data_IF_610607731668
#
_entry.id   IF_610607731668
#
_cell.length_a   1.000
_cell.length_b   1.000
_cell.length_c   1.000
_cell.angle_alpha   90.00
_cell.angle_beta   90.00
_cell.angle_gamma   90.00
#
_symmetry.space_group_name_H-M   'P 1'
#
loop_
_entity.id
_entity.type
_entity.pdbx_description
1 polymer ?
#
# COMPACT_ATOMS: atom_id res chain seq x y z
N UNK A 1 23.49 -14.35 17.16
CA UNK A 1 21.98 -13.76 17.18
C UNK A 1 21.81 -12.20 16.99
N UNK A 2 21.50 -11.86 16.57
CA UNK A 2 21.25 -10.26 16.09
C UNK A 2 20.60 -9.78 17.18
N UNK A 3 20.58 -8.54 17.82
CA UNK A 3 20.09 -8.12 18.59
C UNK A 3 18.28 -7.68 18.00
N UNK A 4 17.36 -7.41 19.13
CA UNK A 4 15.71 -6.36 18.63
C UNK A 4 16.62 -5.64 17.61
N UNK A 5 16.91 -4.78 18.70
CA UNK A 5 17.14 -3.34 18.37
C UNK A 5 17.90 -3.27 17.04
N UNK A 6 19.15 -4.27 16.65
CA UNK A 6 19.55 -4.40 15.77
C UNK A 6 18.87 -4.49 14.16
N UNK A 7 17.57 -5.99 14.43
CA UNK A 7 16.99 -5.74 13.35
C UNK A 7 15.54 -4.93 13.36
N UNK A 8 15.01 -4.48 13.75
CA UNK A 8 14.45 -2.86 13.73
C UNK A 8 15.02 -1.71 13.03
N UNK A 9 16.33 -1.49 13.55
CA UNK A 9 17.10 -0.30 12.43
C UNK A 9 17.37 -1.10 11.10
N UNK A 10 17.45 -2.68 10.96
CA UNK A 10 17.42 -2.96 9.44
C UNK A 10 16.17 -2.91 8.67
N UNK A 11 15.04 -3.12 9.80
CA UNK A 11 13.94 -2.96 9.02
C UNK A 11 13.14 -2.03 8.83
N UNK A 12 13.97 -0.88 9.45
CA UNK A 12 13.55 0.18 9.30
C UNK A 12 14.17 1.20 7.76
N UNK A 13 15.43 0.42 7.83
CA UNK A 13 16.18 1.04 6.74
C UNK A 13 15.90 0.68 5.32
N UNK A 14 15.39 -0.72 5.14
CA UNK A 14 14.97 -1.41 4.50
C UNK A 14 13.61 -1.05 3.83
N UNK A 15 12.89 -0.58 4.81
CA UNK A 15 11.38 -0.27 4.37
C UNK A 15 10.56 -1.07 4.67
N UNK A 16 10.78 -2.20 5.27
CA UNK A 16 9.98 -3.39 5.42
C UNK A 16 8.68 -3.46 6.12
N UNK A 17 7.72 -3.74 5.95
CA UNK A 17 6.58 -3.93 7.21
C UNK A 17 7.61 -4.98 8.12
N UNK A 18 6.88 -4.54 9.58
CA UNK A 18 6.95 -5.68 10.44
C UNK A 18 5.74 -5.21 11.55
N UNK A 19 5.77 -6.13 12.45
CA UNK A 19 5.24 -5.90 13.95
C UNK A 19 5.73 -6.70 15.29
N UNK A 20 5.97 -5.29 15.90
CA UNK A 20 6.53 -6.06 17.29
C UNK A 20 5.41 -5.95 18.21
N UNK A 21 5.35 -6.97 18.68
CA UNK A 21 4.49 -7.54 19.91
C UNK A 21 5.60 -7.76 21.38
N UNK A 22 4.45 -6.99 22.06
CA UNK A 22 4.90 -7.09 23.66
C UNK A 22 3.95 -7.16 24.67
N UNK A 23 4.17 -8.41 24.89
CA UNK A 23 3.27 -8.86 26.25
C UNK A 23 3.28 -7.96 27.41
N UNK A 24 2.38 -7.17 27.69
CA UNK A 24 1.96 -6.58 28.74
C UNK A 24 1.82 -6.97 29.72
N UNK A 25 0.71 -7.84 29.87
CA UNK A 25 0.23 -8.24 31.25
C UNK A 25 -0.50 -9.69 30.53
N UNK A 26 0.15 -10.62 32.23
CA UNK A 26 -0.11 -12.33 32.09
C UNK A 26 -1.69 -11.99 32.83
N UNK A 27 -2.08 -13.16 32.72
CA UNK A 27 -3.09 -13.36 33.05
C UNK A 27 -3.27 -15.27 33.25
N UNK A 28 -3.39 -15.89 34.42
CA UNK A 28 -3.32 -17.68 34.16
C UNK A 28 -2.82 -18.40 33.06
N UNK A 29 -1.55 -18.90 33.47
CA UNK A 29 -1.02 -19.95 33.27
C UNK A 29 -0.19 -19.87 32.49
N UNK A 30 0.10 -18.74 31.85
CA UNK A 30 0.95 -18.73 30.88
C UNK A 30 2.03 -18.67 31.23
N UNK A 31 3.62 -19.77 30.07
CA UNK A 31 5.17 -19.04 30.97
C UNK A 31 5.53 -18.63 30.20
N UNK A 32 4.73 -17.44 30.60
CA UNK A 32 5.38 -15.93 29.65
C UNK A 32 5.72 -14.53 30.69
N UNK A 33 7.18 -14.06 30.19
CA UNK A 33 6.69 -13.00 31.20
C UNK A 33 6.22 -11.81 30.78
N UNK A 34 5.87 -11.02 31.26
CA UNK A 34 5.56 -9.30 31.13
C UNK A 34 6.84 -8.47 30.87
N UNK A 35 6.72 -7.91 29.05
CA UNK A 35 7.64 -6.97 29.22
C UNK A 35 8.75 -8.34 27.63
N UNK A 36 7.74 -9.79 27.74
CA UNK A 36 8.83 -10.10 26.74
C UNK A 36 8.50 -9.84 25.06
N UNK A 37 8.70 -10.02 24.19
CA UNK A 37 9.13 -9.46 22.80
C UNK A 37 8.89 -10.46 21.77
N UNK A 38 8.31 -10.28 20.54
CA UNK A 38 8.33 -11.12 19.12
C UNK A 38 8.30 -10.36 18.44
N UNK A 39 9.39 -10.28 17.14
CA UNK A 39 9.11 -9.24 15.76
C UNK A 39 9.08 -10.34 14.95
N UNK A 40 7.77 -9.67 14.31
CA UNK A 40 7.18 -10.57 13.04
C UNK A 40 7.22 -9.70 11.84
N UNK A 41 7.63 -10.50 10.90
CA UNK A 41 8.09 -10.33 9.57
C UNK A 41 7.29 -10.95 8.27
N UNK A 42 7.20 -10.88 7.35
CA UNK A 42 6.28 -11.47 5.98
C UNK A 42 5.45 -12.85 6.63
N UNK A 43 4.71 -12.53 7.76
CA UNK A 43 4.11 -13.72 8.25
C UNK A 43 5.48 -14.60 9.19
N UNK A 44 6.50 -14.57 9.46
CA UNK A 44 8.02 -15.44 10.16
C UNK A 44 7.97 -14.44 11.30
N UNK A 45 8.46 -15.24 12.54
CA UNK A 45 9.16 -14.74 13.57
C UNK A 45 10.69 -14.39 13.16
N UNK A 46 11.01 -13.11 13.21
CA UNK A 46 12.80 -12.59 13.29
C UNK A 46 13.34 -13.31 14.46
N UNK A 47 12.99 -12.71 15.65
CA UNK A 47 13.68 -12.64 16.56
C UNK A 47 12.32 -12.45 17.91
N UNK A 48 12.83 -13.42 19.10
CA UNK A 48 11.51 -13.57 20.02
C UNK A 48 12.55 -13.76 21.60
N UNK A 49 11.64 -13.69 22.66
CA UNK A 49 11.90 -13.99 24.17
C UNK A 49 11.03 -14.66 25.11
N UNK A 50 9.62 -14.72 24.21
CA UNK A 50 8.57 -15.47 24.64
C UNK A 50 8.52 -16.98 25.09
N UNK A 51 9.12 -18.18 24.46
CA UNK A 51 9.65 -19.18 24.75
C UNK A 51 8.14 -20.15 24.45
N UNK A 52 7.45 -19.71 24.43
CA UNK A 52 5.80 -20.37 24.46
C UNK A 52 5.06 -20.36 22.97
N UNK A 53 5.40 -21.54 21.88
CA UNK A 53 4.93 -21.65 20.79
C UNK A 53 3.38 -21.43 20.28
N UNK A 54 2.82 -21.88 21.33
CA UNK A 54 1.37 -21.09 21.03
C UNK A 54 0.95 -19.84 21.41
N UNK A 55 1.55 -19.54 22.14
CA UNK A 55 1.60 -17.60 22.15
C UNK A 55 2.37 -17.35 20.91
N UNK A 56 3.23 -17.27 20.76
CA UNK A 56 4.15 -17.28 19.38
C UNK A 56 3.59 -17.50 18.22
N UNK A 57 2.55 -18.19 18.28
CA UNK A 57 1.67 -18.46 16.98
C UNK A 57 0.39 -17.67 16.86
N UNK A 58 -0.52 -17.40 17.95
CA UNK A 58 -1.11 -16.25 18.26
C UNK A 58 -1.17 -14.85 18.06
N UNK A 59 0.31 -14.73 18.45
CA UNK A 59 1.05 -13.42 18.10
C UNK A 59 1.22 -13.37 16.52
N UNK A 60 1.83 -14.58 15.63
CA UNK A 60 1.83 -14.25 14.21
C UNK A 60 0.51 -14.09 13.62
N UNK A 61 -0.40 -14.32 13.85
CA UNK A 61 -1.58 -14.80 12.89
C UNK A 61 -2.31 -13.24 13.55
N UNK A 62 -2.25 -12.53 14.77
CA UNK A 62 -2.83 -11.26 15.35
C UNK A 62 -1.88 -10.44 14.60
N UNK A 63 -0.79 -10.11 14.33
CA UNK A 63 0.54 -9.38 13.63
C UNK A 63 -0.07 -9.29 12.41
N UNK A 64 -0.47 -10.30 11.24
CA UNK A 64 -0.95 -10.23 10.36
C UNK A 64 -2.01 -9.39 10.34
N UNK A 65 -3.48 -9.21 11.14
CA UNK A 65 -4.41 -8.65 10.91
C UNK A 65 -4.35 -6.83 11.39
N UNK A 66 -2.97 -6.95 12.50
CA UNK A 66 -2.59 -5.54 12.50
C UNK A 66 -2.08 -5.10 11.91
N UNK A 67 -1.20 -5.97 10.81
CA UNK A 67 -0.24 -5.26 9.64
C UNK A 67 -1.58 -4.46 8.76
N UNK A 68 -2.31 -5.55 8.01
CA UNK A 68 -3.57 -4.94 7.21
C UNK A 68 -4.36 -3.42 7.59
N UNK A 69 -4.64 -3.71 9.05
CA UNK A 69 -5.35 -2.30 9.84
C UNK A 69 -4.31 -1.12 9.87
N UNK A 70 -3.31 -1.59 9.32
CA UNK A 70 -2.22 -0.52 9.75
C UNK A 70 -2.28 0.40 11.10
N UNK A 71 -2.62 -0.32 12.21
CA UNK A 71 -2.89 0.36 13.29
C UNK A 71 -2.50 -0.59 14.54
N UNK A 72 -1.71 0.30 15.27
CA UNK A 72 -0.81 0.10 16.52
C UNK A 72 -1.95 -0.41 17.49
N UNK A 73 -2.16 -1.19 18.80
CA UNK A 73 -3.11 -1.15 19.13
C UNK A 73 -3.10 -2.58 20.18
N UNK A 74 -3.41 -2.31 21.58
CA UNK A 74 -3.04 -3.40 22.71
C UNK A 74 -4.40 -4.55 22.53
N UNK A 75 -3.92 -5.23 22.86
CA UNK A 75 -5.18 -6.56 22.12
C UNK A 75 -5.41 -7.87 23.11
N UNK A 76 -6.24 -8.14 23.85
CA UNK A 76 -6.10 -9.29 24.51
C UNK A 76 -6.12 -10.66 23.54
N UNK A 77 -5.01 -11.81 23.74
CA UNK A 77 -5.19 -12.64 23.15
C UNK A 77 -5.60 -13.71 24.26
N UNK A 78 -6.20 -14.70 23.73
CA UNK A 78 -6.66 -16.00 24.37
C UNK A 78 -5.48 -17.04 23.69
N UNK A 79 -4.69 -17.71 24.67
CA UNK A 79 -3.85 -18.77 25.27
C UNK A 79 -4.70 -20.60 24.29
N UNK A 80 -4.36 -20.82 23.35
CA UNK A 80 -4.91 -21.83 22.94
C UNK A 80 -4.66 -23.23 24.02
N UNK A 81 -5.69 -23.62 24.26
CA UNK A 81 -5.87 -24.83 25.26
C UNK A 81 -5.24 -24.51 27.12
N UNK A 82 -5.65 -23.16 26.87
CA UNK A 82 -5.09 -23.14 28.34
C UNK A 82 -6.25 -21.73 28.98
N UNK A 83 -7.02 -21.35 30.36
CA UNK A 83 -7.81 -20.31 30.39
C UNK A 83 -7.03 -19.12 30.54
N UNK A 84 -5.77 -18.88 30.20
CA UNK A 84 -4.68 -18.20 30.31
C UNK A 84 -5.11 -16.89 29.11
N UNK A 85 -5.20 -15.67 29.53
CA UNK A 85 -5.36 -14.40 28.48
C UNK A 85 -4.04 -13.34 29.08
N UNK A 86 -3.36 -13.06 27.66
CA UNK A 86 -2.45 -11.87 27.30
C UNK A 86 -2.95 -10.78 27.06
N UNK A 87 -2.16 -9.78 27.88
CA UNK A 87 -2.65 -8.51 27.17
C UNK A 87 -1.55 -8.49 26.46
N UNK A 88 -1.29 -7.93 24.74
CA UNK A 88 -0.35 -7.83 24.09
C UNK A 88 -0.57 -6.39 23.24
N UNK A 89 0.78 -5.85 23.09
CA UNK A 89 0.36 -4.18 22.67
C UNK A 89 1.59 -4.49 21.17
N UNK A 90 0.88 -4.44 20.02
CA UNK A 90 1.35 -5.18 18.58
C UNK A 90 1.60 -3.09 18.03
N UNK A 91 3.01 -3.26 17.91
CA UNK A 91 3.52 -1.93 17.10
C UNK A 91 3.34 -2.37 15.49
N UNK A 92 2.95 -1.80 14.91
CA UNK A 92 2.96 -1.97 13.50
C UNK A 92 4.03 -0.88 12.79
N UNK A 93 4.90 -1.62 11.87
CA UNK A 93 5.76 -0.56 11.33
C UNK A 93 4.97 -0.97 9.78
N UNK A 94 4.17 -0.42 9.46
CA UNK A 94 3.99 -0.36 7.93
C UNK A 94 5.06 0.10 7.33
N UNK A 95 5.09 -0.52 5.66
CA UNK A 95 5.89 -0.34 4.62
C UNK A 95 5.81 0.91 4.41
N UNK A 96 7.23 1.95 3.95
CA UNK A 96 6.54 3.19 3.36
C UNK A 96 5.71 2.95 2.15
N UNK A 97 4.36 3.99 1.87
CA UNK A 97 3.69 3.80 1.07
C UNK A 97 4.42 3.76 -0.20
N UNK A 98 4.25 3.36 -1.46
CA UNK A 98 5.17 3.24 -2.80
C UNK A 98 3.48 3.88 -3.97
N UNK A 99 3.82 5.15 -4.40
CA UNK A 99 2.92 5.44 -4.99
C UNK A 99 3.37 5.38 -6.96
N UNK A 100 3.03 4.43 -7.42
CA UNK A 100 3.68 4.23 -8.76
C UNK A 100 2.97 5.00 -9.96
N UNK A 101 3.53 6.23 -10.77
CA UNK A 101 2.58 7.01 -11.17
C UNK A 101 2.93 6.42 -13.11
N UNK A 102 2.21 5.45 -13.87
CA UNK A 102 2.32 4.71 -15.05
C UNK A 102 1.68 6.30 -16.24
N UNK A 103 3.11 6.50 -16.84
CA UNK A 103 2.88 8.08 -17.54
C UNK A 103 3.52 9.41 -17.05
N UNK A 104 4.37 10.09 -17.42
CA UNK A 104 4.87 10.88 -17.27
C UNK A 104 4.94 12.25 -17.83
N UNK A 105 3.16 12.26 -17.97
CA UNK A 105 2.82 13.29 -18.66
C UNK A 105 2.73 14.53 -17.65
N UNK A 106 2.01 15.90 -18.47
CA UNK A 106 1.87 16.86 -17.34
C UNK A 106 1.34 16.81 -16.02
N UNK A 107 -0.31 15.70 -15.80
CA UNK A 107 -0.16 15.55 -14.38
C UNK A 107 0.64 15.15 -13.86
N UNK A 108 1.66 14.18 -13.98
CA UNK A 108 2.76 13.11 -13.51
C UNK A 108 3.29 14.23 -12.15
N UNK A 109 3.84 15.68 -12.89
CA UNK A 109 5.12 16.13 -12.30
C UNK A 109 4.29 16.68 -11.05
N UNK A 110 3.16 17.33 -11.21
CA UNK A 110 2.91 17.85 -9.71
C UNK A 110 2.47 16.80 -9.33
N UNK A 111 1.95 15.72 -8.96
CA UNK A 111 1.48 14.36 -8.60
C UNK A 111 2.88 14.12 -7.74
N UNK A 112 4.45 13.99 -8.69
CA UNK A 112 5.25 13.64 -8.04
C UNK A 112 5.40 14.09 -6.83
N UNK A 113 5.95 15.83 -7.09
CA UNK A 113 6.03 16.71 -5.89
C UNK A 113 5.09 16.76 -4.74
N UNK A 114 3.80 16.59 -4.89
CA UNK A 114 2.58 16.09 -3.97
C UNK A 114 2.71 14.90 -2.73
N UNK A 115 2.96 14.01 -3.72
CA UNK A 115 3.47 12.66 -3.34
C UNK A 115 4.57 12.52 -2.36
N UNK A 116 5.53 13.63 -2.87
CA UNK A 116 6.99 13.33 -2.38
C UNK A 116 6.36 14.11 -0.56
N UNK A 117 6.31 15.11 -1.21
CA UNK A 117 5.85 15.82 0.35
C UNK A 117 4.95 14.95 1.52
N UNK A 118 4.14 14.15 0.94
CA UNK A 118 2.87 13.51 1.62
C UNK A 118 3.93 12.33 1.88
N UNK A 119 5.05 11.48 2.17
CA UNK A 119 5.62 10.86 2.39
C UNK A 119 5.49 9.23 1.85
N UNK A 120 5.46 9.35 0.51
CA UNK A 120 5.53 8.28 -0.41
C UNK A 120 6.78 8.03 -1.08
N UNK A 121 6.68 7.02 -1.27
CA UNK A 121 7.88 6.18 -2.22
C UNK A 121 7.63 6.45 -3.31
N UNK A 122 8.29 7.33 -4.75
CA UNK A 122 7.17 7.57 -5.37
C UNK A 122 8.32 6.62 -7.27
N UNK A 123 7.86 6.05 -7.48
CA UNK A 123 7.99 5.14 -9.40
C UNK A 123 7.43 5.86 -9.98
N UNK A 124 8.43 6.96 -11.09
CA UNK A 124 7.64 6.81 -12.29
C UNK A 124 8.05 6.29 -13.52
N UNK A 125 6.80 5.77 -14.31
CA UNK A 125 7.06 4.79 -15.44
C UNK A 125 6.71 5.12 -16.83
N UNK A 126 7.41 5.64 -18.15
CA UNK A 126 7.18 6.18 -19.24
C UNK A 126 7.89 5.73 -20.30
N UNK A 127 7.42 4.64 -21.47
CA UNK A 127 8.00 4.61 -22.23
C UNK A 127 9.21 5.51 -23.55
N UNK A 128 8.65 6.67 -22.92
CA UNK A 128 9.28 7.79 -23.80
C UNK A 128 10.67 9.03 -22.54
N UNK A 129 12.00 8.42 -23.06
CA UNK A 129 12.72 9.02 -22.23
C UNK A 129 13.05 10.78 -22.19
N UNK A 130 12.08 10.95 -23.03
CA UNK A 130 12.48 12.43 -23.43
C UNK A 130 11.03 13.34 -22.47
N UNK A 131 9.92 12.52 -21.41
CA UNK A 131 9.28 12.36 -20.42
C UNK A 131 9.55 12.03 -18.93
N UNK A 132 10.10 10.85 -18.69
CA UNK A 132 10.83 9.90 -17.79
C UNK A 132 12.17 10.46 -17.39
N UNK A 133 12.47 10.98 -17.14
CA UNK A 133 14.13 11.52 -16.86
C UNK A 133 14.10 12.31 -15.71
N UNK A 134 15.51 12.58 -14.84
CA UNK A 134 15.59 12.67 -13.60
C UNK A 134 15.51 14.59 -13.47
N UNK A 135 15.71 15.16 -14.92
CA UNK A 135 15.49 16.61 -15.11
C UNK A 135 13.83 17.48 -14.74
N UNK A 136 12.87 16.53 -15.20
CA UNK A 136 11.53 16.49 -15.13
C UNK A 136 10.91 16.49 -13.28
N UNK A 137 11.39 15.28 -13.32
CA UNK A 137 11.11 14.36 -11.73
C UNK A 137 12.90 13.92 -10.89
N UNK A 138 13.06 15.59 -10.60
CA UNK A 138 14.16 15.50 -9.50
C UNK A 138 14.15 14.80 -7.98
N UNK A 139 12.44 14.89 -7.74
CA UNK A 139 11.89 14.26 -6.80
C UNK A 139 11.78 12.86 -6.53
N UNK A 140 11.41 12.11 -7.35
CA UNK A 140 10.79 10.93 -7.76
C UNK A 140 12.04 10.24 -6.95
N UNK A 141 12.01 9.13 -6.22
CA UNK A 141 12.95 8.00 -6.12
C UNK A 141 13.31 6.78 -6.97
N UNK A 142 12.61 6.50 -8.11
CA UNK A 142 12.87 6.07 -9.25
C UNK A 142 12.33 6.55 -10.80
N UNK A 143 13.03 6.56 -11.38
CA UNK A 143 12.37 7.05 -12.64
C UNK A 143 12.47 5.96 -13.60
N UNK A 144 12.13 5.38 -14.51
CA UNK A 144 12.03 4.44 -15.40
C UNK A 144 11.37 4.30 -16.67
N UNK A 145 12.69 3.79 -17.59
CA UNK A 145 11.85 4.48 -18.76
C UNK A 145 11.89 3.08 -19.61
N UNK A 146 10.94 2.63 -20.52
CA UNK A 146 10.61 1.27 -21.09
C UNK A 146 8.93 0.73 -21.22
N UNK A 147 8.73 -0.16 -21.60
CA UNK A 147 7.06 -0.89 -21.57
C UNK A 147 6.78 -0.47 -20.53
N UNK A 148 5.54 0.15 -20.18
CA UNK A 148 5.21 0.27 -18.98
C UNK A 148 4.78 -0.90 -18.29
N UNK A 149 3.72 -1.86 -19.11
CA UNK A 149 3.26 -2.89 -19.24
C UNK A 149 4.09 -4.22 -18.51
N UNK A 150 5.37 -3.85 -19.35
CA UNK A 150 6.35 -4.98 -18.69
C UNK A 150 7.01 -4.88 -17.58
N UNK A 151 7.27 -3.31 -17.00
CA UNK A 151 7.69 -3.11 -15.82
C UNK A 151 7.00 -3.26 -14.82
N UNK A 152 6.07 -2.87 -15.30
CA UNK A 152 4.95 -3.64 -13.83
C UNK A 152 4.54 -4.97 -13.66
N UNK A 153 4.70 -5.98 -14.49
CA UNK A 153 4.79 -6.80 -14.39
C UNK A 153 5.96 -7.78 -13.93
N UNK A 154 7.25 -6.59 -13.75
CA UNK A 154 8.57 -7.66 -13.26
C UNK A 154 8.42 -6.68 -11.52
N UNK A 155 7.46 -5.62 -11.57
CA UNK A 155 7.55 -5.36 -10.03
C UNK A 155 7.09 -6.02 -9.21
N UNK A 156 7.39 -5.96 -7.88
CA UNK A 156 6.51 -6.19 -7.03
C UNK A 156 5.31 -5.65 -6.02
N UNK A 157 4.33 -5.64 -6.21
CA UNK A 157 3.35 -5.05 -6.43
C UNK A 157 2.62 -5.76 -4.65
N UNK A 158 2.99 -5.20 -3.58
CA UNK A 158 2.33 -5.12 -2.48
C UNK A 158 0.95 -4.40 -2.03
N UNK A 159 0.63 -4.66 -0.98
CA UNK A 159 -0.35 -3.88 -0.26
C UNK A 159 0.19 -2.81 0.24
N UNK A 160 0.99 -2.19 0.20
CA UNK A 160 1.32 -0.71 0.32
C UNK A 160 1.44 -0.23 -0.85
N UNK A 161 1.50 -0.19 -2.02
CA UNK A 161 1.40 0.19 -3.86
C UNK A 161 0.16 0.66 -3.65
N UNK A 162 0.18 1.84 -4.21
CA UNK A 162 -0.73 2.65 -5.21
C UNK A 162 -0.42 2.85 -6.45
N UNK A 163 -1.06 2.85 -7.36
CA UNK A 163 -0.70 2.79 -8.82
C UNK A 163 -2.07 3.70 -9.74
N UNK A 164 -1.54 4.63 -10.30
CA UNK A 164 -1.74 5.88 -10.99
C UNK A 164 -1.48 5.86 -12.25
N UNK A 165 -2.76 5.40 -12.91
CA UNK A 165 -2.51 4.97 -14.20
C UNK A 165 -3.21 6.67 -15.41
N UNK A 166 -1.87 7.54 -15.50
CA UNK A 166 -1.73 8.57 -16.15
C UNK A 166 -1.47 8.70 -17.50
N UNK A 167 -1.33 7.53 -18.69
CA UNK A 167 -0.72 7.43 -19.70
C UNK A 167 -1.28 8.20 -20.53
N UNK A 168 -0.75 8.50 -21.59
CA UNK A 168 -1.34 9.20 -22.98
C UNK A 168 -2.37 8.83 -23.56
N UNK A 169 -2.99 7.42 -23.36
CA UNK A 169 -4.42 6.84 -23.77
C UNK A 169 -4.36 5.53 -23.41
N UNK A 170 -5.71 5.18 -24.09
CA UNK A 170 -6.29 3.54 -23.92
C UNK A 170 -5.38 2.78 -23.88
N UNK A 171 -4.87 2.59 -25.13
CA UNK A 171 -3.85 1.57 -25.96
C UNK A 171 -2.54 1.82 -24.92
N UNK A 172 -2.43 2.22 -23.98
CA UNK A 172 -1.20 2.04 -23.23
C UNK A 172 -1.67 1.72 -21.36
N UNK A 173 -2.90 2.78 -21.11
CA UNK A 173 -3.87 2.55 -19.67
C UNK A 173 -4.45 0.39 -19.44
N UNK A 174 -4.50 0.38 -20.70
CA UNK A 174 -5.50 -1.17 -20.90
C UNK A 174 -4.78 -2.27 -20.71
N UNK A 175 -3.15 -2.61 -21.50
CA UNK A 175 -2.28 -3.29 -21.20
C UNK A 175 -1.64 -3.34 -19.55
N UNK A 176 -1.34 -1.73 -18.61
CA UNK A 176 -1.08 -1.97 -17.30
C UNK A 176 -1.73 -2.14 -16.76
N UNK A 177 -3.40 -2.15 -17.18
CA UNK A 177 -4.43 -2.14 -15.87
C UNK A 177 -4.70 -3.73 -16.06
N UNK A 178 -4.33 -4.48 -16.85
CA UNK A 178 -4.74 -5.84 -17.26
C UNK A 178 -3.36 -6.32 -15.95
N UNK A 179 -2.47 -6.44 -16.27
CA UNK A 179 -1.14 -6.65 -15.23
C UNK A 179 -1.53 -6.03 -13.88
N UNK A 180 -1.92 -4.84 -13.50
CA UNK A 180 -2.32 -4.81 -12.07
C UNK A 180 -3.26 -4.82 -11.47
N UNK A 181 -4.18 -5.68 -11.86
CA UNK A 181 -5.69 -5.48 -11.74
C UNK A 181 -5.61 -6.89 -10.84
N UNK A 182 -4.68 -8.30 -10.90
CA UNK A 182 -5.00 -9.52 -9.85
C UNK A 182 -4.08 -8.93 -9.27
N UNK A 183 -3.15 -8.10 -8.98
CA UNK A 183 -2.31 -7.82 -7.95
C UNK A 183 -2.68 -7.03 -6.24
N UNK A 184 -2.03 -6.97 -5.68
CA UNK A 184 -2.09 -6.93 -4.16
C UNK A 184 -2.21 -5.45 -3.76
N UNK A 185 -2.58 -4.23 -4.88
CA UNK A 185 -2.09 -3.00 -4.70
C UNK A 185 -3.33 -2.81 -4.51
N UNK A 186 -3.06 -1.72 -2.85
CA UNK A 186 -4.22 -1.12 -2.07
C UNK A 186 -5.49 0.12 -3.00
N UNK A 187 -4.70 0.45 -3.94
CA UNK A 187 -5.04 1.71 -5.31
C UNK A 187 -5.11 1.38 -6.17
N UNK A 188 -5.49 1.13 -7.15
CA UNK A 188 -5.80 1.40 -8.56
C UNK A 188 -6.47 2.35 -9.32
N UNK A 189 -5.89 3.16 -9.74
CA UNK A 189 -6.50 4.74 -10.07
C UNK A 189 -6.56 4.46 -12.19
N UNK A 190 -7.59 5.15 -12.36
CA UNK A 190 -6.97 5.14 -14.38
C UNK A 190 -8.09 6.77 -14.69
N UNK A 191 -7.07 7.43 -15.09
CA UNK A 191 -7.63 8.68 -15.60
C UNK A 191 -8.24 8.58 -17.29
N UNK A 192 -9.38 9.13 -17.39
CA UNK A 192 -10.42 9.01 -18.68
C UNK A 192 -11.76 9.26 -18.50
N UNK A 193 -12.28 9.60 -19.76
CA UNK A 193 -13.72 10.44 -19.32
C UNK A 193 -14.28 8.76 -19.55
N UNK A 194 -15.66 9.12 -18.69
CA UNK A 194 -16.38 7.86 -18.61
C UNK A 194 -16.99 7.18 -19.24
N UNK A 195 -17.31 7.68 -20.63
CA UNK A 195 -17.44 7.03 -21.90
C UNK A 195 -16.22 5.91 -21.94
N UNK A 196 -14.70 6.82 -22.27
CA UNK A 196 -13.74 5.51 -22.34
C UNK A 196 -13.70 4.45 -21.53
N UNK A 197 -13.74 4.69 -19.83
CA UNK A 197 -13.68 3.96 -19.03
C UNK A 197 -14.78 2.94 -19.17
N UNK A 198 -16.03 3.27 -19.14
CA UNK A 198 -17.35 2.16 -19.73
C UNK A 198 -16.44 1.73 -20.71
N UNK A 199 -16.33 1.72 -21.97
CA UNK A 199 -15.75 1.08 -23.23
C UNK A 199 -14.31 -0.08 -22.84
N UNK A 200 -13.67 0.53 -21.72
CA UNK A 200 -12.34 0.01 -21.42
C UNK A 200 -12.99 -1.09 -20.32
N UNK A 201 -13.98 -1.21 -19.85
CA UNK A 201 -14.58 -2.03 -18.77
C UNK A 201 -15.34 -2.88 -19.24
N UNK A 202 -15.77 -2.33 -20.71
CA UNK A 202 -16.66 -3.19 -21.35
C UNK A 202 -15.78 -4.57 -21.60
N UNK A 203 -15.05 -4.13 -22.79
CA UNK A 203 -14.04 -5.36 -23.37
C UNK A 203 -13.06 -6.09 -22.42
N UNK A 204 -13.15 -5.59 -21.20
CA UNK A 204 -12.48 -6.45 -19.76
C UNK A 204 -13.14 -7.52 -20.05
N UNK A 205 -14.65 -7.32 -19.63
CA UNK A 205 -15.77 -8.60 -19.26
C UNK A 205 -15.74 -9.33 -20.48
N UNK A 206 -15.77 -8.82 -21.56
CA UNK A 206 -16.13 -9.95 -22.89
C UNK A 206 -14.82 -10.25 -23.66
N UNK A 207 -13.74 -9.60 -23.86
CA UNK A 207 -12.66 -10.35 -23.70
C UNK A 207 -11.82 -10.97 -23.12
N UNK A 208 -11.52 -10.53 -22.09
CA UNK A 208 -10.43 -11.34 -20.71
C UNK A 208 -11.54 -11.56 -19.70
N UNK A 209 -12.51 -11.55 -19.92
CA UNK A 209 -13.54 -12.47 -18.71
C UNK A 209 -12.78 -11.90 -17.33
N UNK A 210 -12.85 -10.51 -17.10
CA UNK A 210 -12.44 -10.27 -15.59
C UNK A 210 -13.65 -10.03 -15.04
N UNK A 211 -13.53 -10.49 -13.53
CA UNK A 211 -14.75 -10.53 -12.77
C UNK A 211 -15.20 -9.09 -12.76
N UNK A 212 -16.61 -8.87 -12.28
CA UNK A 212 -16.97 -7.60 -11.77
C UNK A 212 -16.48 -7.38 -10.50
N UNK A 213 -16.36 -7.80 -9.80
CA UNK A 213 -15.45 -7.57 -8.34
C UNK A 213 -14.01 -6.92 -8.46
N UNK A 214 -13.24 -7.41 -9.64
CA UNK A 214 -12.02 -6.75 -9.92
C UNK A 214 -12.34 -5.54 -10.92
N UNK A 215 -13.10 -5.46 -11.72
CA UNK A 215 -13.66 -4.14 -12.24
C UNK A 215 -13.64 -3.04 -11.18
N UNK A 216 -14.63 -3.46 -9.85
CA UNK A 216 -15.30 -2.01 -9.31
C UNK A 216 -13.81 -1.84 -8.35
N UNK A 217 -12.78 -2.69 -7.87
CA UNK A 217 -11.61 -2.22 -7.23
C UNK A 217 -11.00 -1.01 -7.95
N UNK A 218 -11.59 -0.72 -9.16
CA UNK A 218 -10.41 0.61 -9.89
C UNK A 218 -10.95 1.54 -9.83
N UNK A 219 -10.76 2.64 -9.26
CA UNK A 219 -10.60 4.39 -8.81
C UNK A 219 -10.87 4.93 -10.60
N UNK A 220 -11.90 4.98 -11.36
CA UNK A 220 -11.93 5.31 -12.88
C UNK A 220 -13.40 5.75 -13.26
N UNK A 221 -13.20 7.17 -13.64
CA UNK A 221 -12.39 8.25 -13.13
C UNK A 221 -11.70 8.45 -12.32
N UNK A 222 -9.92 8.77 -11.81
CA UNK A 222 -9.48 8.70 -10.60
C UNK A 222 -9.41 10.23 -10.57
N UNK A 223 -9.40 10.08 -8.46
CA UNK A 223 -9.63 11.38 -8.15
C UNK A 223 -10.98 11.96 -7.67
N UNK A 224 -10.86 12.60 -6.62
CA UNK A 224 -12.43 13.22 -6.14
C UNK A 224 -12.98 14.13 -7.14
N UNK A 225 -13.99 14.38 -6.91
CA UNK A 225 -14.78 15.48 -7.62
C UNK A 225 -14.85 16.79 -7.02
N UNK A 226 -14.14 17.51 -7.44
CA UNK A 226 -13.04 18.57 -6.29
C UNK A 226 -13.65 19.77 -7.55
N UNK A 227 -13.91 19.61 -8.95
CA UNK A 227 -14.18 21.01 -9.69
C UNK A 227 -12.61 21.37 -10.43
N UNK A 228 -11.86 20.18 -10.28
CA UNK A 228 -10.28 20.51 -11.18
C UNK A 228 -10.45 20.48 -12.44
N UNK A 229 -9.39 21.88 -13.08
CA UNK A 229 -9.08 22.31 -14.27
C UNK A 229 -7.72 21.92 -14.58
N UNK A 230 -7.00 22.43 -14.19
CA UNK A 230 -5.68 22.34 -14.08
C UNK A 230 -4.98 20.91 -13.73
N UNK A 231 -3.83 20.66 -14.79
CA UNK A 231 -2.73 19.31 -14.32
C UNK A 231 -2.57 19.13 -12.84
N UNK A 232 -2.35 20.10 -12.24
CA UNK A 232 -1.91 20.60 -10.66
C UNK A 232 -3.07 20.09 -9.76
N UNK A 233 -4.21 21.12 -10.33
CA UNK A 233 -5.88 20.58 -9.25
C UNK A 233 -6.02 18.90 -9.45
N UNK A 234 -5.67 18.11 -10.65
CA UNK A 234 -6.12 16.83 -11.08
C UNK A 234 -5.08 16.25 -10.23
N UNK A 235 -3.91 16.84 -10.21
CA UNK A 235 -3.07 15.98 -9.29
C UNK A 235 -3.44 15.99 -7.51
N UNK A 236 -3.55 16.82 -7.24
CA UNK A 236 -4.64 17.27 -6.00
C UNK A 236 -5.64 16.33 -5.59
N UNK A 237 -6.11 16.48 -6.20
CA UNK A 237 -7.59 15.46 -6.21
C UNK A 237 -7.16 13.99 -6.47
N UNK A 238 -6.32 13.56 -7.41
CA UNK A 238 -5.52 12.20 -7.33
C UNK A 238 -4.98 11.96 -5.98
N UNK A 239 -4.28 12.56 -5.69
CA UNK A 239 -3.33 12.29 -4.21
C UNK A 239 -4.71 12.39 -3.09
N UNK A 240 -5.49 13.19 -3.00
CA UNK A 240 -6.53 13.33 -1.83
C UNK A 240 -7.19 11.84 -1.81
N UNK A 241 -7.58 11.57 -2.91
CA UNK A 241 -8.07 9.82 -3.58
C UNK A 241 -7.56 8.59 -2.51
N UNK A 242 -6.36 9.09 -3.13
CA UNK A 242 -5.10 7.76 -2.57
C UNK A 242 -4.91 7.99 -1.18
N UNK A 243 -4.81 9.26 -0.77
CA UNK A 243 -4.28 9.57 1.12
C UNK A 243 -6.42 8.70 1.73
N UNK A 244 -7.33 9.30 0.90
CA UNK A 244 -8.75 8.60 1.66
C UNK A 244 -8.59 7.45 1.20
N UNK A 245 -7.95 6.49 0.16
CA UNK A 245 -8.51 5.08 0.51
C UNK A 245 -7.18 4.14 1.43
N UNK A 246 -5.83 4.96 1.42
CA UNK A 246 -4.79 4.76 2.51
C UNK A 246 -5.33 4.84 3.67
N UNK A 247 -6.20 5.84 4.56
CA UNK A 247 -6.48 6.37 5.56
C UNK A 247 -7.91 5.64 5.85
N UNK A 248 -9.04 5.19 5.15
CA UNK A 248 -9.95 4.95 5.06
C UNK A 248 -11.17 6.61 5.22
N UNK A 249 -10.68 7.44 5.02
CA UNK A 249 -11.16 9.01 4.84
C UNK A 249 -12.62 8.39 4.17
N UNK A 250 -13.98 9.63 4.30
CA UNK A 250 -14.73 9.67 3.80
C UNK A 250 -15.03 10.67 2.48
N UNK A 251 -13.70 11.50 2.85
CA UNK A 251 -13.37 12.97 1.24
C UNK A 251 -14.82 13.68 1.75
N UNK A 252 -15.36 14.01 2.92
CA UNK A 252 -16.28 14.83 3.20
C UNK A 252 -15.27 16.17 3.61
N UNK A 253 -16.26 17.29 3.59
CA UNK A 253 -15.42 18.24 4.75
C UNK A 253 -15.84 18.17 5.75
N UNK A 254 -14.79 18.74 6.47
CA UNK A 254 -14.94 18.80 8.00
C UNK A 254 -15.26 19.29 8.74
N UNK A 255 -16.10 20.60 7.90
CA UNK A 255 -17.15 21.75 8.57
C UNK A 255 -18.35 21.16 8.14
N UNK A 256 -18.58 20.10 7.97
CA UNK A 256 -20.02 19.80 7.22
C UNK A 256 -21.13 20.04 6.50
N UNK A 257 -20.15 20.99 5.43
CA UNK A 257 -21.14 21.57 4.50
C UNK A 257 -20.97 20.47 2.96
#
# INVERSE_FOLDING_TARGET
MTSLSEELVQISEQGAAAVLATVVEVDGGAKVESGAKCLVRDGKVVTETIGDARVIQAIVEESATRLRAEKSQLVPLAIPETSGKLEVFFEVMPSPPKLIVVGAGHIAVPLVKLAKVSDFYVIVIDDRLLYANRERFPDADEVLVGDMAQMLKEMTITPSCYIVLITRGHAYDEPCLRVVLPSQAKYIGMIGSRRRIKACFQRFRDEDRISEESIEKVYAPIGLDIGTETPAEIAVSILGEVIKVRRGGKAASLSGH
#
